data_IF_622631171586
#
_entry.id   IF_622631171586
#
_cell.length_a   1.000
_cell.length_b   1.000
_cell.length_c   1.000
_cell.angle_alpha   90.00
_cell.angle_beta   90.00
_cell.angle_gamma   90.00
#
_symmetry.space_group_name_H-M   'P 1'
#
loop_
_entity.id
_entity.type
_entity.pdbx_description
1 polymer ?
#
# COMPACT_ATOMS: atom_id res chain seq x y z
N UNK A 1 73.07 -40.35 13.65
CA UNK A 1 72.48 -39.53 14.06
C UNK A 1 71.83 -38.90 12.61
N UNK A 2 70.91 -39.14 12.65
CA UNK A 2 70.00 -38.57 10.98
C UNK A 2 68.62 -37.19 11.39
N UNK A 3 69.08 -36.28 11.67
CA UNK A 3 68.16 -35.23 12.01
C UNK A 3 67.14 -34.78 10.51
N UNK A 4 65.77 -35.43 10.82
CA UNK A 4 64.83 -34.94 9.86
C UNK A 4 64.19 -34.08 10.17
N UNK A 5 64.15 -32.59 9.48
CA UNK A 5 63.48 -30.88 9.47
C UNK A 5 62.23 -31.89 9.06
N UNK A 6 61.25 -31.40 9.88
CA UNK A 6 59.88 -31.22 9.56
C UNK A 6 59.57 -29.91 8.58
N UNK A 7 58.83 -29.95 7.60
CA UNK A 7 58.48 -28.43 7.25
C UNK A 7 57.54 -28.54 7.75
N UNK A 8 56.82 -27.49 7.96
CA UNK A 8 55.27 -26.95 8.52
C UNK A 8 54.86 -26.18 7.55
N UNK A 9 53.86 -26.89 6.71
CA UNK A 9 53.13 -25.81 5.71
C UNK A 9 52.54 -24.74 6.08
N UNK A 10 52.25 -24.09 6.94
CA UNK A 10 51.46 -22.80 7.04
C UNK A 10 50.43 -22.50 5.79
N UNK A 11 49.34 -22.91 6.18
CA UNK A 11 47.62 -22.74 5.28
C UNK A 11 47.39 -21.15 5.09
N UNK A 12 47.59 -20.58 5.18
CA UNK A 12 47.16 -18.96 5.26
C UNK A 12 45.81 -18.97 4.44
N UNK A 13 44.36 -19.19 5.65
CA UNK A 13 43.02 -19.06 5.40
C UNK A 13 43.72 -17.78 4.87
N UNK A 14 42.85 -17.18 3.96
CA UNK A 14 42.09 -16.24 3.23
C UNK A 14 40.33 -15.66 3.82
N UNK A 15 40.60 -15.24 4.45
CA UNK A 15 39.25 -15.40 4.96
C UNK A 15 38.65 -14.13 3.55
N UNK A 16 37.99 -14.43 2.83
CA UNK A 16 37.14 -13.65 2.00
C UNK A 16 35.83 -13.47 2.55
N UNK A 17 36.35 -11.70 2.65
CA UNK A 17 35.12 -11.12 2.94
C UNK A 17 33.89 -11.07 2.36
N UNK A 18 32.89 -11.53 3.05
CA UNK A 18 31.15 -11.76 2.41
C UNK A 18 31.29 -10.15 1.88
N UNK A 19 30.73 -9.86 0.19
CA UNK A 19 30.70 -8.67 0.32
C UNK A 19 29.36 -7.97 0.79
N UNK A 20 29.58 -6.67 1.25
CA UNK A 20 28.57 -6.23 2.10
C UNK A 20 26.87 -5.61 0.58
N UNK A 21 25.72 -6.11 1.21
CA UNK A 21 24.65 -5.84 0.35
C UNK A 21 25.11 -4.36 0.04
N UNK A 22 24.56 -3.51 -1.11
CA UNK A 22 24.27 -2.54 -1.35
C UNK A 22 23.30 -1.73 -0.64
N UNK A 23 23.84 -0.78 0.54
CA UNK A 23 22.86 -0.55 1.11
C UNK A 23 21.84 0.45 0.51
N UNK A 24 20.50 0.86 1.42
CA UNK A 24 19.42 0.83 0.56
C UNK A 24 19.40 2.53 1.05
N UNK A 25 18.92 3.93 -0.38
CA UNK A 25 18.43 4.52 -0.03
C UNK A 25 18.19 5.07 1.11
N UNK A 26 18.26 6.26 1.80
CA UNK A 26 17.09 6.85 2.64
C UNK A 26 16.31 8.31 2.00
N UNK A 27 14.85 8.25 2.74
CA UNK A 27 14.01 9.48 2.08
C UNK A 27 14.71 10.57 2.96
N UNK A 28 14.60 11.57 1.54
CA UNK A 28 15.34 12.88 2.66
C UNK A 28 14.37 14.36 2.03
N UNK A 29 14.32 15.03 2.54
CA UNK A 29 13.01 16.43 2.34
C UNK A 29 13.56 16.86 1.38
N UNK A 30 12.84 17.38 0.83
CA UNK A 30 13.50 18.64 -0.37
C UNK A 30 13.54 18.05 -1.96
N UNK A 31 13.33 16.77 -1.99
CA UNK A 31 13.47 16.27 -3.22
C UNK A 31 12.12 16.24 -4.04
N UNK A 32 12.37 16.75 -5.22
CA UNK A 32 10.94 17.13 -5.81
C UNK A 32 10.00 15.92 -6.53
N UNK A 33 8.86 15.30 -6.57
CA UNK A 33 8.64 14.37 -7.38
C UNK A 33 8.60 14.63 -8.84
N UNK A 34 8.52 13.68 -9.50
CA UNK A 34 8.81 13.63 -10.83
C UNK A 34 7.50 13.35 -11.48
N UNK A 35 7.12 13.66 -12.29
CA UNK A 35 6.02 12.56 -13.20
C UNK A 35 6.12 13.39 -14.62
N UNK A 36 6.29 11.98 -15.47
CA UNK A 36 5.47 10.32 -15.26
C UNK A 36 6.46 9.78 -14.52
N UNK A 37 7.16 10.00 -14.10
CA UNK A 37 8.83 9.23 -14.18
C UNK A 37 8.47 8.58 -12.52
N UNK A 38 7.75 9.27 -11.64
CA UNK A 38 7.62 8.89 -10.36
C UNK A 38 6.14 8.33 -10.13
N UNK A 39 5.69 7.72 -11.32
CA UNK A 39 4.43 7.18 -11.08
C UNK A 39 5.19 5.08 -11.45
N UNK A 40 6.69 5.06 -11.89
CA UNK A 40 7.07 4.01 -12.00
C UNK A 40 7.96 3.32 -10.75
N UNK A 41 8.97 2.78 -11.07
CA UNK A 41 9.27 1.80 -10.04
C UNK A 41 10.26 2.16 -9.41
N UNK A 42 10.90 2.33 -8.18
CA UNK A 42 12.55 2.61 -8.03
C UNK A 42 12.72 1.83 -7.36
N UNK A 43 13.51 0.77 -8.11
CA UNK A 43 14.01 -0.33 -7.80
C UNK A 43 15.43 -0.18 -7.08
N UNK A 44 16.03 0.86 -6.45
CA UNK A 44 16.85 1.27 -5.04
C UNK A 44 16.92 0.87 -3.65
N UNK A 45 15.11 1.49 -4.03
CA UNK A 45 14.53 1.45 -2.38
C UNK A 45 13.93 -0.05 -2.18
N UNK A 46 13.75 -0.09 -0.73
CA UNK A 46 13.87 -1.17 0.04
C UNK A 46 12.26 -2.06 -0.21
N UNK A 47 11.44 -0.92 -0.51
CA UNK A 47 10.09 -1.03 -0.68
C UNK A 47 9.27 0.03 -1.22
N UNK A 48 8.22 -0.93 -2.15
CA UNK A 48 7.05 0.22 -2.53
C UNK A 48 5.79 -0.52 -2.88
N UNK A 49 5.03 0.52 -3.10
CA UNK A 49 3.36 -0.43 -3.26
C UNK A 49 2.91 0.97 -4.04
N UNK A 50 1.74 0.24 -5.27
CA UNK A 50 0.55 1.04 -5.98
C UNK A 50 -0.53 0.04 -5.65
N UNK A 51 -1.40 1.01 -4.97
CA UNK A 51 -2.22 0.81 -4.27
C UNK A 51 -3.52 1.70 -4.99
N UNK A 52 -4.77 1.24 -5.40
CA UNK A 52 -5.89 1.89 -5.40
C UNK A 52 -7.03 0.70 -5.10
N UNK A 53 -7.87 1.62 -4.57
CA UNK A 53 -8.90 1.58 -3.62
C UNK A 53 -10.45 2.43 -4.07
N UNK A 54 -11.27 1.55 -3.92
CA UNK A 54 -12.31 2.28 -4.44
C UNK A 54 -13.77 1.79 -4.38
N UNK A 55 -14.68 2.52 -4.79
CA UNK A 55 -16.46 2.00 -4.92
C UNK A 55 -16.83 2.11 -6.25
N UNK A 56 -17.66 1.02 -6.59
CA UNK A 56 -18.25 1.10 -7.78
C UNK A 56 -19.68 0.69 -7.94
N UNK A 57 -20.76 1.16 -8.51
CA UNK A 57 -21.91 0.94 -8.78
C UNK A 57 -21.80 0.07 -10.08
N UNK A 58 -22.75 -0.81 -10.44
CA UNK A 58 -22.79 -2.04 -11.71
C UNK A 58 -24.02 -1.09 -12.07
N UNK A 59 -24.08 -1.57 -13.70
CA UNK A 59 -25.53 -1.25 -14.35
C UNK A 59 -26.56 -1.75 -13.67
N UNK A 60 -26.78 -2.77 -12.69
CA UNK A 60 -27.70 -3.31 -11.62
C UNK A 60 -28.32 -2.22 -10.50
N UNK A 61 -26.91 -0.97 -10.66
CA UNK A 61 -27.20 0.03 -9.29
C UNK A 61 -26.67 -0.96 -8.09
N UNK A 62 -25.98 -2.05 -7.83
CA UNK A 62 -25.21 -2.51 -6.34
C UNK A 62 -23.65 -1.55 -6.15
N UNK A 63 -23.98 -1.91 -5.09
CA UNK A 63 -22.57 -0.79 -4.20
C UNK A 63 -21.72 -2.24 -4.50
N UNK A 64 -20.49 -1.89 -5.19
CA UNK A 64 -19.35 -2.39 -4.27
C UNK A 64 -18.11 -1.98 -4.17
N UNK A 65 -16.97 -2.20 -3.20
CA UNK A 65 -16.02 -1.84 -2.56
C UNK A 65 -14.48 -2.83 -3.85
N UNK A 66 -13.47 -2.42 -3.97
CA UNK A 66 -12.49 -2.92 -4.27
C UNK A 66 -11.20 -2.28 -3.95
N UNK A 67 -10.04 -3.40 -3.74
CA UNK A 67 -9.12 -2.87 -3.85
C UNK A 67 -8.00 -3.48 -4.50
N UNK A 68 -6.80 -3.36 -5.29
CA UNK A 68 -6.05 -3.73 -5.94
C UNK A 68 -4.72 -3.05 -5.61
N UNK A 69 -3.64 -3.57 -5.10
CA UNK A 69 -2.87 -3.45 -4.41
C UNK A 69 -1.25 -4.36 -5.57
N UNK A 70 -0.09 -3.39 -5.93
CA UNK A 70 0.39 -4.08 -6.40
C UNK A 70 1.73 -3.65 -4.92
N UNK A 71 3.19 -4.60 -4.88
CA UNK A 71 3.86 -4.30 -4.04
C UNK A 71 5.21 -4.97 -4.87
N UNK A 72 6.57 -3.94 -4.45
CA UNK A 72 7.63 -4.31 -5.01
C UNK A 72 8.32 -4.53 -3.74
N UNK A 73 9.35 -5.07 -3.45
CA UNK A 73 10.61 -5.02 -2.42
C UNK A 73 12.02 -5.91 -3.17
N UNK A 74 12.75 -5.13 -2.67
CA UNK A 74 14.16 -5.89 -3.25
C UNK A 74 14.59 -6.59 -1.92
N UNK A 75 15.11 -7.70 -2.04
CA UNK A 75 15.77 -8.35 -0.63
C UNK A 75 17.22 -8.09 -0.99
N UNK A 76 17.82 -7.97 0.54
CA UNK A 76 19.79 -7.83 1.01
C UNK A 76 20.04 -9.21 0.20
N UNK A 77 20.29 -9.06 -1.15
CA UNK A 77 20.90 -10.18 -1.79
C UNK A 77 22.32 -10.05 -2.39
N UNK A 78 23.34 -10.77 -2.27
CA UNK A 78 24.54 -10.56 -3.03
C UNK A 78 23.92 -10.26 -4.32
N UNK A 79 24.20 -9.00 -4.84
CA UNK A 79 24.10 -8.35 -5.89
C UNK A 79 25.27 -9.30 -7.07
N UNK A 80 26.38 -9.83 -6.71
CA UNK A 80 27.21 -10.19 -7.50
C UNK A 80 26.87 -11.65 -7.86
N UNK A 81 25.58 -12.46 -7.36
CA UNK A 81 25.16 -13.86 -7.71
C UNK A 81 24.94 -14.02 -8.81
N UNK A 82 26.13 -14.77 -9.51
CA UNK A 82 25.65 -15.07 -11.05
C UNK A 82 24.21 -15.70 -11.21
N UNK A 83 23.63 -16.49 -10.56
CA UNK A 83 22.40 -17.13 -10.53
C UNK A 83 20.97 -16.71 -11.29
N UNK A 84 20.69 -16.66 -12.16
CA UNK A 84 19.45 -15.76 -13.06
C UNK A 84 18.26 -16.30 -12.08
N UNK A 85 18.32 -17.20 -11.07
CA UNK A 85 17.43 -17.60 -10.48
C UNK A 85 17.36 -16.50 -8.93
N UNK A 86 18.59 -15.84 -8.70
CA UNK A 86 18.39 -14.83 -7.62
C UNK A 86 17.43 -13.82 -7.35
N UNK A 87 16.68 -13.84 -6.57
CA UNK A 87 15.80 -12.65 -6.67
C UNK A 87 16.14 -10.96 -6.20
N UNK A 88 16.85 -10.70 -6.96
CA UNK A 88 16.57 -8.91 -7.32
C UNK A 88 15.79 -8.18 -6.43
N UNK A 89 14.97 -8.33 -7.04
CA UNK A 89 13.49 -7.80 -7.13
C UNK A 89 12.25 -8.88 -6.94
N UNK A 90 11.33 -8.73 -6.05
CA UNK A 90 10.01 -9.63 -5.88
C UNK A 90 8.95 -8.33 -5.88
N UNK A 91 8.26 -8.93 -6.38
CA UNK A 91 6.80 -8.38 -6.65
C UNK A 91 5.59 -9.29 -6.05
N UNK A 92 4.86 -8.18 -5.05
CA UNK A 92 3.32 -9.44 -4.68
C UNK A 92 2.38 -8.51 -5.31
N UNK A 93 0.98 -8.93 -5.03
CA UNK A 93 -0.04 -8.32 -5.84
C UNK A 93 -1.07 -8.41 -5.21
N UNK A 94 -2.51 -7.93 -4.79
CA UNK A 94 -3.19 -8.46 -3.76
C UNK A 94 -4.74 -7.55 -4.21
N UNK A 95 -6.09 -8.65 -4.67
CA UNK A 95 -6.94 -7.92 -5.08
C UNK A 95 -7.78 -8.50 -4.40
N UNK A 96 -8.88 -7.63 -4.21
CA UNK A 96 -10.26 -7.39 -3.68
C UNK A 96 -11.28 -7.45 -3.90
N UNK A 97 -12.76 -7.52 -3.55
CA UNK A 97 -13.76 -7.33 -3.87
C UNK A 97 -15.11 -7.42 -2.40
N UNK A 98 -14.94 -6.26 -2.16
CA UNK A 98 -16.25 -6.11 -1.17
C UNK A 98 -17.65 -6.44 -1.80
N UNK A 99 -18.70 -7.13 -1.44
CA UNK A 99 -19.91 -7.17 -1.66
C UNK A 99 -20.91 -7.53 -0.70
N UNK A 100 -21.74 -6.70 -0.42
CA UNK A 100 -22.67 -6.95 0.68
C UNK A 100 -23.59 -8.41 0.48
N UNK A 101 -23.76 -9.08 -0.52
CA UNK A 101 -24.77 -9.69 -1.09
C UNK A 101 -23.68 -11.11 -0.46
N UNK A 102 -22.18 -11.17 -0.61
CA UNK A 102 -21.04 -12.28 -0.25
C UNK A 102 -21.34 -12.55 1.16
N UNK A 103 -21.67 -10.90 2.18
CA UNK A 103 -21.10 -11.20 3.87
C UNK A 103 -19.82 -10.97 3.81
N UNK A 104 -18.94 -11.50 2.75
CA UNK A 104 -17.48 -11.29 2.98
C UNK A 104 -16.33 -11.00 2.01
N UNK A 105 -15.35 -10.73 2.10
CA UNK A 105 -14.44 -10.13 1.15
C UNK A 105 -13.95 -10.97 0.54
N UNK A 106 -14.38 -11.11 -1.11
CA UNK A 106 -13.49 -11.57 -1.55
C UNK A 106 -12.34 -11.22 -2.02
N UNK A 107 -11.24 -12.37 -2.51
CA UNK A 107 -10.01 -11.57 -2.52
C UNK A 107 -8.70 -12.93 -3.65
N UNK A 108 -7.97 -12.12 -3.69
CA UNK A 108 -6.90 -13.27 -4.27
C UNK A 108 -5.73 -12.51 -4.46
N UNK A 109 -4.44 -13.34 -4.61
CA UNK A 109 -2.96 -12.99 -4.31
C UNK A 109 -1.46 -13.38 -5.33
N UNK A 110 -1.13 -12.70 -5.89
CA UNK A 110 0.17 -12.90 -6.59
C UNK A 110 1.23 -12.78 -6.06
N UNK A 111 2.14 -13.59 -5.91
CA UNK A 111 3.60 -13.46 -6.37
C UNK A 111 4.58 -14.40 -7.44
N UNK A 112 5.90 -12.92 -7.28
CA UNK A 112 6.94 -13.82 -8.58
C UNK A 112 8.04 -13.11 -7.95
N UNK A 113 8.99 -13.61 -8.45
CA UNK A 113 10.68 -12.87 -8.90
C UNK A 113 10.73 -12.12 -10.22
N UNK A 114 11.26 -10.97 -10.43
CA UNK A 114 11.39 -10.30 -11.47
C UNK A 114 12.17 -10.99 -11.98
N UNK A 115 11.63 -11.87 -12.89
CA UNK A 115 13.21 -12.75 -13.48
C UNK A 115 12.25 -13.49 -14.85
N UNK A 116 12.48 -14.39 -15.93
CA UNK A 116 11.91 -14.85 -16.98
C UNK A 116 10.94 -13.85 -17.41
N UNK A 117 10.47 -12.78 -17.34
CA UNK A 117 8.94 -12.26 -17.27
C UNK A 117 7.54 -12.75 -16.34
N UNK A 118 8.25 -13.33 -15.14
CA UNK A 118 6.94 -13.74 -14.38
C UNK A 118 6.76 -12.70 -13.73
N UNK A 119 7.42 -11.63 -13.56
CA UNK A 119 6.83 -10.32 -12.94
C UNK A 119 7.88 -9.57 -13.50
N UNK A 120 7.31 -7.83 -13.59
CA UNK A 120 8.07 -6.95 -13.74
C UNK A 120 7.26 -5.45 -13.21
N UNK A 121 8.35 -4.72 -12.60
CA UNK A 121 7.65 -3.03 -12.49
C UNK A 121 8.75 -1.97 -12.81
N UNK A 122 8.18 -1.87 -14.04
CA UNK A 122 9.33 -0.61 -15.02
C UNK A 122 9.05 0.75 -14.22
N UNK A 123 10.48 1.18 -14.56
CA UNK A 123 11.37 2.56 -13.69
C UNK A 123 10.79 3.56 -15.05
N UNK A 124 10.51 4.72 -14.82
CA UNK A 124 9.81 6.06 -15.58
C UNK A 124 8.40 6.14 -15.95
N UNK A 125 7.74 5.26 -15.95
CA UNK A 125 6.00 5.34 -15.77
C UNK A 125 5.30 3.67 -15.08
N UNK A 126 4.22 3.78 -14.71
CA UNK A 126 3.62 2.89 -14.03
C UNK A 126 2.94 1.82 -15.11
N UNK A 127 3.85 0.44 -14.88
CA UNK A 127 3.92 -0.48 -15.61
C UNK A 127 4.77 -1.22 -14.94
N UNK A 128 3.31 -2.46 -14.08
CA UNK A 128 3.69 -3.16 -12.98
C UNK A 128 2.60 -4.78 -13.61
N UNK A 129 3.35 -6.07 -13.39
CA UNK A 129 2.37 -7.40 -14.13
C UNK A 129 3.33 -7.75 -12.89
N UNK A 130 2.22 -8.59 -13.10
CA UNK A 130 2.73 -10.23 -12.27
C UNK A 130 1.49 -11.14 -12.84
N UNK A 131 2.29 -11.82 -13.94
CA UNK A 131 1.32 -13.12 -14.73
C UNK A 131 0.49 -12.28 -15.47
N UNK A 132 -0.46 -12.64 -15.61
CA UNK A 132 -1.79 -12.01 -15.66
C UNK A 132 -2.52 -10.56 -15.41
N UNK A 133 -1.96 -10.44 -13.85
CA UNK A 133 -2.51 -9.06 -13.60
C UNK A 133 -1.51 -8.02 -13.24
N UNK A 134 -2.06 -7.02 -13.63
CA UNK A 134 -1.22 -5.72 -14.17
C UNK A 134 -2.26 -4.50 -13.84
N UNK A 135 -1.14 -3.37 -13.45
CA UNK A 135 -1.61 -2.32 -13.33
C UNK A 135 -0.32 -1.05 -14.13
N UNK A 136 -1.31 -0.12 -14.93
CA UNK A 136 -0.05 0.44 -15.58
C UNK A 136 -0.55 1.89 -16.12
N UNK A 137 -0.03 2.72 -16.64
CA UNK A 137 -0.53 3.94 -17.11
C UNK A 137 -0.36 4.15 -18.83
N UNK A 138 -1.53 4.47 -18.95
CA UNK A 138 -1.35 4.72 -20.42
C UNK A 138 -0.65 6.19 -20.71
N UNK A 139 -0.22 6.70 -21.89
CA UNK A 139 -0.09 8.01 -22.88
C UNK A 139 -0.84 9.11 -22.34
N UNK A 140 -1.99 8.36 -22.60
CA UNK A 140 -3.60 9.50 -22.38
C UNK A 140 -2.93 9.81 -20.95
N UNK A 141 -2.30 9.47 -19.89
CA UNK A 141 -2.63 9.32 -18.67
C UNK A 141 -3.85 8.66 -17.81
N UNK A 142 -4.84 7.88 -18.41
CA UNK A 142 -5.61 6.98 -18.30
C UNK A 142 -4.68 5.65 -17.54
N UNK A 143 -4.70 5.12 -15.99
CA UNK A 143 -4.05 3.95 -15.23
C UNK A 143 -5.17 3.06 -15.79
N UNK A 144 -4.89 2.04 -16.10
CA UNK A 144 -5.72 0.47 -16.41
C UNK A 144 -5.04 -0.80 -15.11
N UNK A 145 -6.31 -1.44 -14.80
CA UNK A 145 -5.81 -2.93 -14.23
C UNK A 145 -6.63 -4.09 -14.61
N UNK A 146 -6.21 -4.91 -14.90
CA UNK A 146 -6.88 -6.30 -15.04
C UNK A 146 -6.45 -7.64 -13.95
N UNK A 147 -7.24 -7.87 -13.27
CA UNK A 147 -6.69 -8.88 -12.28
C UNK A 147 -8.05 -10.28 -12.42
N UNK A 148 -7.32 -11.38 -12.04
CA UNK A 148 -8.51 -12.55 -12.06
C UNK A 148 -8.15 -13.32 -10.62
N UNK A 149 -9.03 -13.66 -10.00
CA UNK A 149 -9.03 -14.02 -8.60
C UNK A 149 -9.86 -15.19 -8.69
N UNK A 150 -10.08 -15.98 -8.09
CA UNK A 150 -11.38 -16.96 -7.70
C UNK A 150 -12.38 -15.97 -7.15
N UNK A 151 -13.61 -16.65 -7.93
CA UNK A 151 -15.16 -15.64 -7.32
C UNK A 151 -14.87 -14.62 -8.01
N UNK A 152 -13.50 -13.75 -8.83
CA UNK A 152 -13.92 -12.59 -9.35
C UNK A 152 -13.54 -12.17 -10.35
N UNK A 153 -13.58 -11.68 -11.43
CA UNK A 153 -12.16 -10.23 -12.23
C UNK A 153 -12.92 -8.82 -11.94
N UNK A 154 -11.69 -8.14 -12.22
CA UNK A 154 -11.78 -6.97 -12.41
C UNK A 154 -10.69 -6.16 -13.73
N UNK A 155 -11.84 -5.68 -14.71
CA UNK A 155 -10.74 -4.90 -15.47
C UNK A 155 -11.29 -3.33 -15.71
N UNK A 156 -10.79 -2.85 -15.28
CA UNK A 156 -11.16 -1.57 -15.02
C UNK A 156 -10.00 -0.04 -15.62
N UNK A 157 -10.37 0.50 -15.91
CA UNK A 157 -9.74 2.41 -16.73
C UNK A 157 -10.08 3.20 -14.89
N UNK A 158 -9.19 4.03 -14.68
CA UNK A 158 -8.91 4.66 -13.92
C UNK A 158 -8.40 6.33 -14.75
N UNK A 159 -9.48 7.39 -14.44
CA UNK A 159 -9.07 8.41 -15.23
C UNK A 159 -8.92 9.54 -13.88
N UNK A 160 -7.92 10.39 -14.05
CA UNK A 160 -7.68 11.36 -13.30
C UNK A 160 -8.17 12.50 -13.30
N UNK A 161 -8.92 12.97 -12.22
CA UNK A 161 -9.95 14.12 -12.57
C UNK A 161 -9.16 15.26 -11.76
N UNK A 162 -8.28 15.20 -10.85
CA UNK A 162 -7.39 16.08 -10.09
C UNK A 162 -5.95 15.52 -10.12
N UNK A 163 -5.17 16.77 -10.11
CA UNK A 163 -3.39 16.93 -9.94
C UNK A 163 -3.29 15.82 -8.91
N UNK A 164 -1.66 15.09 -8.76
CA UNK A 164 -1.40 14.28 -7.64
C UNK A 164 -1.74 15.12 -6.35
N UNK A 165 -2.10 14.53 -5.04
CA UNK A 165 -2.28 14.85 -3.96
C UNK A 165 -0.39 14.82 -3.10
N UNK A 166 0.44 15.41 -3.26
CA UNK A 166 1.68 14.70 -2.40
C UNK A 166 1.60 15.25 -0.95
N UNK A 167 1.93 13.79 -0.41
CA UNK A 167 1.33 14.01 1.08
C UNK A 167 2.81 14.60 1.70
N UNK A 168 2.51 14.98 3.11
CA UNK A 168 3.38 15.22 4.28
C UNK A 168 3.56 16.96 3.46
N UNK A 169 5.32 16.71 3.43
CA UNK A 169 5.77 18.24 2.99
C UNK A 169 6.60 17.76 1.40
N UNK A 170 5.41 18.48 0.87
CA UNK A 170 5.59 18.01 -0.64
C UNK A 170 6.14 16.82 -1.06
N UNK A 171 5.47 15.57 -0.76
CA UNK A 171 5.94 14.37 -1.21
C UNK A 171 6.86 13.62 -0.20
N UNK A 172 7.53 14.23 1.29
CA UNK A 172 8.06 13.70 1.68
C UNK A 172 6.93 13.47 3.17
N UNK A 173 6.75 12.43 3.38
CA UNK A 173 5.49 11.63 4.75
C UNK A 173 7.06 11.08 5.50
N UNK A 174 6.64 11.71 6.59
CA UNK A 174 6.84 10.59 8.09
C UNK A 174 5.89 9.87 8.27
N UNK A 175 6.86 9.07 8.83
CA UNK A 175 5.75 7.58 9.82
C UNK A 175 6.63 7.26 10.66
N UNK A 176 7.27 8.05 11.39
CA UNK A 176 8.17 8.38 13.39
C UNK A 176 8.47 9.24 13.30
N UNK A 177 9.40 9.04 14.75
CA UNK A 177 9.74 10.45 14.99
C UNK A 177 10.76 10.69 15.04
N UNK A 178 11.80 9.59 14.41
CA UNK A 178 13.05 10.25 13.17
C UNK A 178 12.71 10.84 12.14
N UNK A 179 13.80 11.39 11.58
CA UNK A 179 14.01 11.85 9.91
C UNK A 179 13.53 11.15 8.96
N UNK A 180 14.85 9.79 9.20
CA UNK A 180 14.59 8.67 8.30
C UNK A 180 13.45 7.40 8.26
N UNK A 181 12.68 7.73 8.94
CA UNK A 181 11.46 7.39 8.99
C UNK A 181 10.39 7.75 8.49
N UNK A 182 10.72 7.62 7.03
CA UNK A 182 9.89 8.31 6.19
C UNK A 182 9.61 7.56 4.67
N UNK A 183 8.92 8.23 3.64
CA UNK A 183 8.56 7.59 2.43
C UNK A 183 8.16 8.70 1.74
N UNK A 184 8.75 8.70 0.55
CA UNK A 184 8.13 9.53 -1.05
C UNK A 184 6.77 9.00 -0.89
N UNK A 185 5.84 9.84 -0.68
CA UNK A 185 4.35 9.29 -1.12
C UNK A 185 3.43 10.75 -1.58
N UNK A 186 2.47 10.41 -2.27
CA UNK A 186 1.67 10.92 -3.34
C UNK A 186 0.65 10.12 -3.09
N UNK A 187 -0.78 10.64 -3.43
CA UNK A 187 -1.99 10.13 -4.18
C UNK A 187 -2.55 10.53 -4.82
N UNK A 188 -3.62 10.21 -5.89
CA UNK A 188 -4.47 10.39 -6.77
C UNK A 188 -6.12 10.32 -6.47
N UNK A 189 -7.00 11.45 -5.60
CA UNK A 189 -7.62 11.17 -5.01
C UNK A 189 -9.14 11.30 -6.29
N UNK A 190 -10.24 11.04 -6.49
CA UNK A 190 -11.00 11.39 -7.40
C UNK A 190 -10.74 11.05 -8.83
N UNK A 191 -10.11 9.59 -8.59
CA UNK A 191 -10.27 8.29 -10.05
C UNK A 191 -11.75 8.52 -10.61
N UNK A 192 -11.69 9.11 -11.65
CA UNK A 192 -13.21 8.47 -12.18
C UNK A 192 -12.83 7.10 -12.68
N UNK A 193 -13.85 5.65 -12.27
CA UNK A 193 -13.84 4.58 -12.76
C UNK A 193 -14.37 3.66 -13.84
N UNK A 194 -14.25 3.24 -15.03
CA UNK A 194 -15.15 2.78 -15.76
C UNK A 194 -14.77 1.65 -16.26
N UNK A 195 -15.45 0.10 -16.76
CA UNK A 195 -14.99 -0.64 -16.60
C UNK A 195 -15.69 -2.41 -16.47
N UNK A 196 -15.49 -3.18 -16.48
CA UNK A 196 -16.08 -4.29 -15.81
C UNK A 196 -15.92 -5.09 -14.59
N UNK A 197 -16.66 -5.53 -14.25
CA UNK A 197 -16.33 -6.87 -12.99
C UNK A 197 -17.14 -7.66 -13.20
N UNK A 198 -16.67 -8.88 -13.51
CA UNK A 198 -16.64 -10.21 -13.20
C UNK A 198 -17.18 -11.15 -11.84
N UNK A 199 -18.35 -11.93 -11.51
CA UNK A 199 -18.42 -12.13 -10.10
C UNK A 199 -19.36 -13.38 -10.42
N UNK A 200 -19.64 -14.70 -9.52
CA UNK A 200 -20.85 -15.23 -9.97
C UNK A 200 -21.07 -15.88 -11.37
N UNK A 201 -19.60 -16.07 -11.95
CA UNK A 201 -19.86 -16.51 -13.51
C UNK A 201 -20.48 -15.49 -14.53
N UNK A 202 -21.29 -14.01 -13.97
CA UNK A 202 -21.74 -12.90 -14.71
C UNK A 202 -20.63 -12.12 -14.76
N UNK A 203 -20.61 -11.05 -15.99
CA UNK A 203 -19.69 -10.01 -16.06
C UNK A 203 -20.68 -9.10 -16.06
N UNK A 204 -20.88 -7.82 -15.40
CA UNK A 204 -21.63 -6.38 -15.39
C UNK A 204 -20.60 -5.09 -15.88
N UNK A 205 -21.03 -4.28 -16.32
CA UNK A 205 -20.71 -3.43 -16.56
C UNK A 205 -20.44 -2.38 -15.31
N UNK A 206 -19.15 -1.74 -14.97
CA UNK A 206 -19.47 -0.94 -13.84
C UNK A 206 -19.18 0.82 -13.41
N UNK A 207 -18.76 1.80 -13.02
CA UNK A 207 -18.65 3.17 -13.16
C UNK A 207 -18.61 3.22 -11.61
N UNK A 208 -17.52 4.39 -11.34
CA UNK A 208 -17.06 4.60 -9.83
C UNK A 208 -16.61 5.88 -9.57
N UNK A 209 -15.99 5.68 -8.23
CA UNK A 209 -14.53 6.50 -8.15
C UNK A 209 -13.80 5.65 -7.07
N UNK A 210 -12.47 6.01 -7.64
CA UNK A 210 -11.16 5.76 -6.78
C UNK A 210 -10.39 6.60 -6.25
N UNK A 211 -9.06 5.78 -5.36
CA UNK A 211 -7.77 6.40 -4.69
C UNK A 211 -7.01 5.93 -5.13
N UNK A 212 -5.70 6.16 -5.54
CA UNK A 212 -4.80 5.64 -5.61
C UNK A 212 -3.62 6.20 -4.82
N UNK A 213 -2.69 5.47 -4.33
CA UNK A 213 -1.82 5.73 -3.33
C UNK A 213 0.01 5.12 -4.32
N UNK A 214 0.87 6.42 -4.00
CA UNK A 214 1.83 5.24 -4.49
C UNK A 214 2.78 6.04 -3.25
N UNK A 215 3.83 5.16 -3.31
CA UNK A 215 4.84 5.34 -1.70
C UNK A 215 6.27 4.59 -2.25
N UNK A 216 7.23 5.13 -1.74
CA UNK A 216 8.02 4.30 -1.79
C UNK A 216 9.69 4.78 -0.54
N UNK A 217 9.79 3.74 0.02
CA UNK A 217 10.71 3.99 1.17
C UNK A 217 12.03 2.78 1.22
N UNK A 218 12.88 2.94 2.14
CA UNK A 218 13.62 2.21 3.23
C UNK A 218 13.37 1.98 4.19
N UNK A 219 13.17 2.68 4.94
CA UNK A 219 12.91 2.43 6.47
C UNK A 219 11.49 3.70 6.67
N UNK A 220 10.46 2.57 7.12
CA UNK A 220 8.68 2.74 7.46
C UNK A 220 8.32 2.99 9.03
N UNK A 221 8.67 2.13 9.63
CA UNK A 221 8.26 1.46 10.71
C UNK A 221 9.39 2.03 11.91
N UNK A 222 9.00 2.37 12.95
CA UNK A 222 9.61 2.15 14.25
C UNK A 222 10.20 1.09 14.56
N UNK A 223 10.87 0.45 15.71
CA UNK A 223 11.22 -0.85 15.92
C UNK A 223 10.10 -1.03 17.31
N UNK A 224 9.30 0.00 17.51
CA UNK A 224 8.42 -0.59 18.67
C UNK A 224 7.12 0.02 18.29
N UNK A 225 7.21 -0.12 16.61
CA UNK A 225 5.95 0.14 15.68
C UNK A 225 5.17 -1.59 15.56
N UNK A 226 3.75 -1.26 16.17
CA UNK A 226 2.63 -2.25 15.48
C UNK A 226 2.04 -2.73 14.25
N UNK A 227 1.83 -1.36 14.25
CA UNK A 227 1.12 -1.05 12.90
C UNK A 227 0.52 -0.48 12.35
N UNK A 228 -0.64 0.23 11.46
CA UNK A 228 -0.97 1.70 11.32
C UNK A 228 -2.69 1.09 11.24
N UNK A 229 -3.09 2.29 11.18
CA UNK A 229 -4.65 2.68 10.23
C UNK A 229 -4.68 3.83 9.74
N UNK A 230 -5.09 3.50 8.36
CA UNK A 230 -5.07 4.51 7.10
C UNK A 230 -6.15 4.74 6.81
N UNK A 231 -6.47 5.73 6.29
CA UNK A 231 -7.98 5.74 5.26
C UNK A 231 -7.57 6.89 4.28
N UNK A 232 -8.07 6.48 3.34
CA UNK A 232 -8.33 7.35 1.72
C UNK A 232 -9.59 7.97 1.67
N UNK A 233 -10.35 9.27 2.02
CA UNK A 233 -11.88 9.62 1.63
C UNK A 233 -12.20 10.58 0.46
N UNK A 234 -12.74 10.23 -0.40
CA UNK A 234 -12.97 11.23 -1.36
C UNK A 234 -14.52 12.02 -0.92
N UNK A 235 -14.52 13.04 -0.78
CA UNK A 235 -16.03 14.00 -0.67
C UNK A 235 -16.41 14.47 -2.04
N UNK A 236 -18.11 14.37 -1.62
CA UNK A 236 -18.87 14.71 -2.58
C UNK A 236 -18.86 15.95 -3.17
N UNK A 237 -17.85 16.87 -2.19
CA UNK A 237 -17.60 18.34 -2.77
C UNK A 237 -16.76 18.02 -3.42
N UNK A 238 -15.61 17.58 -4.21
CA UNK A 238 -14.18 17.46 -4.51
C UNK A 238 -13.01 17.26 -3.52
N UNK A 239 -13.36 17.46 -2.16
CA UNK A 239 -12.33 17.70 -0.89
C UNK A 239 -11.79 16.60 -1.16
N UNK A 240 -10.82 15.99 -0.97
CA UNK A 240 -10.35 14.57 -0.34
C UNK A 240 -9.13 14.50 0.65
N UNK A 241 -9.19 13.98 1.69
CA UNK A 241 -8.77 13.23 3.01
C UNK A 241 -7.40 12.25 3.03
N UNK A 242 -6.20 11.86 3.41
CA UNK A 242 -5.58 10.88 3.82
C UNK A 242 -5.21 11.54 4.95
N UNK A 243 -5.43 10.23 5.92
CA UNK A 243 -5.41 10.32 7.56
C UNK A 243 -4.42 8.81 7.74
N UNK A 244 -3.62 9.02 8.40
CA UNK A 244 -2.88 7.62 8.95
C UNK A 244 -2.72 7.76 10.30
N UNK A 245 -2.69 6.67 11.39
CA UNK A 245 -1.86 6.80 12.47
C UNK A 245 -0.76 5.20 12.70
N UNK A 246 0.38 5.22 12.93
CA UNK A 246 0.85 4.40 13.44
C UNK A 246 1.00 4.14 14.37
N UNK A 247 0.56 3.01 15.56
CA UNK A 247 0.22 2.36 16.37
C UNK A 247 1.50 1.93 17.38
N UNK A 248 1.68 1.97 18.70
CA UNK A 248 2.42 1.41 19.39
C UNK A 248 2.20 0.18 19.83
N UNK A 249 2.88 -1.22 20.16
CA UNK A 249 2.59 -2.49 21.15
C UNK A 249 1.20 -1.63 22.30
N UNK A 250 1.01 -1.12 22.83
CA UNK A 250 0.43 -0.93 23.65
C UNK A 250 -0.73 -0.56 23.14
N UNK A 251 -0.79 -0.32 22.17
CA UNK A 251 -2.35 0.71 21.14
C UNK A 251 -2.42 1.96 21.14
N UNK A 252 -1.36 2.62 21.72
CA UNK A 252 -1.18 4.20 21.42
C UNK A 252 -0.75 4.36 20.08
N UNK A 253 -0.47 5.73 20.17
CA UNK A 253 0.01 6.48 18.86
C UNK A 253 1.56 6.80 18.73
N UNK A 254 2.04 6.50 17.97
CA UNK A 254 3.31 6.35 18.03
C UNK A 254 4.12 7.44 17.12
N UNK A 255 2.72 8.19 15.64
CA UNK A 255 3.10 8.86 15.04
C UNK A 255 1.86 8.66 14.24
N UNK A 256 1.49 9.99 13.76
CA UNK A 256 0.40 10.11 12.90
C UNK A 256 0.36 11.55 11.78
N UNK A 257 -0.31 11.22 11.31
CA UNK A 257 -0.10 12.44 9.82
C UNK A 257 -1.27 12.49 9.14
N UNK A 258 -1.25 13.10 7.57
CA UNK A 258 -1.91 13.06 6.72
C UNK A 258 -1.82 14.40 5.37
N UNK A 259 -3.17 14.25 4.96
CA UNK A 259 -3.54 15.42 4.30
C UNK A 259 -4.42 15.86 3.73
N UNK A 260 -5.05 17.00 4.14
CA UNK A 260 -6.28 17.58 3.61
C UNK A 260 -6.52 18.02 2.45
N UNK A 261 -6.97 17.80 1.34
CA UNK A 261 -7.12 18.91 0.20
C UNK A 261 -8.27 19.04 0.52
N UNK A 262 -9.15 20.63 0.37
CA UNK A 262 -10.20 21.56 0.24
C UNK A 262 -10.82 21.18 -1.07
N UNK A 263 -12.20 21.44 -1.16
CA UNK A 263 -13.00 21.95 -2.49
C UNK A 263 -12.19 22.93 -3.27
N UNK A 264 -11.45 23.89 -2.93
CA UNK A 264 -10.57 25.12 -3.63
C UNK A 264 -9.51 24.49 -3.79
N UNK A 265 -9.41 23.27 -3.77
CA UNK A 265 -7.77 22.86 -4.04
C UNK A 265 -6.32 23.12 -3.39
N UNK A 266 -7.10 23.91 -2.37
CA UNK A 266 -5.53 24.22 -1.20
C UNK A 266 -5.31 22.72 -0.22
N UNK A 267 -4.36 22.70 -0.31
CA UNK A 267 -4.10 21.73 0.65
C UNK A 267 -3.66 22.19 1.58
N UNK A 268 -3.70 21.24 2.89
CA UNK A 268 -3.11 21.19 4.61
C UNK A 268 -2.61 19.97 5.09
N UNK A 269 -1.42 20.32 5.12
CA UNK A 269 -0.69 19.31 5.63
C UNK A 269 -0.83 18.90 7.77
N UNK A 270 -1.10 18.06 7.56
CA UNK A 270 -1.55 17.54 8.97
C UNK A 270 -0.09 16.73 9.73
N UNK A 271 -0.31 17.26 11.18
CA UNK A 271 1.18 16.37 11.95
C UNK A 271 0.38 15.69 12.45
N UNK A 272 1.48 15.17 13.29
CA UNK A 272 0.97 14.21 14.39
C UNK A 272 -0.27 14.14 15.38
N UNK A 273 -0.24 15.75 16.12
CA UNK A 273 -1.07 15.70 16.86
C UNK A 273 -2.74 16.80 16.18
N UNK A 274 -2.34 16.45 15.00
CA UNK A 274 -4.02 16.95 14.04
C UNK A 274 -4.52 16.03 13.61
N UNK A 275 -4.13 14.48 13.84
CA UNK A 275 -5.06 13.21 13.43
C UNK A 275 -5.34 12.45 14.81
N UNK A 276 -6.27 12.10 14.85
CA UNK A 276 -7.12 11.15 16.16
C UNK A 276 -7.44 9.80 15.01
N UNK A 277 -7.81 8.73 15.72
CA UNK A 277 -8.67 7.91 15.48
C UNK A 277 -9.38 6.92 16.64
N UNK A 278 -10.62 7.02 16.72
CA UNK A 278 -11.58 6.53 17.87
C UNK A 278 -12.14 5.28 17.40
N UNK A 279 -11.67 4.65 17.72
CA UNK A 279 -13.04 3.07 17.76
C UNK A 279 -14.02 3.40 17.88
N UNK A 280 -15.21 2.91 17.23
CA UNK A 280 -17.04 3.07 17.51
C UNK A 280 -17.12 1.47 17.46
N UNK A 281 -16.57 0.91 16.79
CA UNK A 281 -16.99 -0.48 16.84
C UNK A 281 -15.99 -1.38 16.45
N UNK A 282 -15.93 -2.41 17.47
CA UNK A 282 -14.82 -3.25 17.22
C UNK A 282 -16.20 -4.49 16.55
N UNK A 283 -15.28 -5.65 15.40
CA UNK A 283 -14.96 -6.35 14.66
C UNK A 283 -14.02 -7.58 15.11
N UNK A 284 -14.63 -8.84 15.43
CA UNK A 284 -13.65 -10.05 15.79
C UNK A 284 -13.28 -10.97 14.51
N UNK A 285 -12.69 -11.07 13.60
CA UNK A 285 -12.67 -12.42 13.30
C UNK A 285 -13.10 -13.55 13.49
N UNK A 286 -13.59 -14.01 12.57
CA UNK A 286 -13.53 -15.60 12.88
C UNK A 286 -12.89 -16.89 12.61
N UNK A 287 -11.52 -16.29 11.73
CA UNK A 287 -10.52 -16.63 10.64
C UNK A 287 -9.64 -16.65 11.69
N UNK A 288 -9.16 -15.65 12.13
CA UNK A 288 -7.83 -14.99 13.02
C UNK A 288 -8.14 -14.87 13.99
N UNK A 289 -8.89 -14.46 14.78
CA UNK A 289 -9.51 -14.32 15.85
C UNK A 289 -9.21 -12.67 16.27
N UNK A 290 -8.32 -12.30 15.45
CA UNK A 290 -7.86 -10.53 15.65
C UNK A 290 -9.03 -9.84 15.67
N UNK A 291 -9.09 -8.19 16.18
CA UNK A 291 -9.72 -7.42 16.80
C UNK A 291 -9.69 -6.00 16.16
N UNK A 292 -10.43 -5.91 14.91
CA UNK A 292 -10.43 -4.77 14.50
C UNK A 292 -11.22 -3.64 14.59
N UNK A 293 -10.90 -2.44 14.89
CA UNK A 293 -11.93 -1.11 14.90
C UNK A 293 -12.72 -0.82 13.52
N UNK A 294 -13.41 -1.61 13.16
CA UNK A 294 -13.95 -1.30 11.64
C UNK A 294 -14.81 -0.06 11.49
N UNK A 295 -15.07 0.36 12.11
CA UNK A 295 -15.82 1.51 12.47
C UNK A 295 -15.25 2.29 13.34
N UNK A 296 -14.95 3.80 12.91
CA UNK A 296 -13.44 4.64 13.71
C UNK A 296 -14.17 6.29 13.40
N UNK A 297 -14.08 6.98 14.27
CA UNK A 297 -13.77 8.35 14.21
C UNK A 297 -13.07 8.88 14.00
N UNK A 298 -12.53 9.30 12.76
CA UNK A 298 -11.20 10.40 12.79
C UNK A 298 -11.86 11.46 12.51
N UNK A 299 -10.93 12.09 13.60
CA UNK A 299 -11.02 13.30 13.81
C UNK A 299 -9.51 14.18 13.45
N UNK A 300 -9.68 14.95 12.41
CA UNK A 300 -8.78 16.30 11.66
C UNK A 300 -8.93 17.69 12.72
N UNK A 301 -8.20 17.97 12.72
CA UNK A 301 -7.78 19.46 13.50
C UNK A 301 -7.20 20.61 12.44
N UNK A 302 -7.39 21.11 11.95
CA UNK A 302 -7.09 22.20 11.33
C UNK A 302 -6.90 24.04 11.93
N UNK A 303 -5.83 24.36 11.61
CA UNK A 303 -6.20 25.84 12.08
C UNK A 303 -7.08 26.12 13.82
N UNK A 304 -7.03 25.12 14.38
CA UNK A 304 -7.37 25.23 15.68
C UNK A 304 -8.90 24.83 15.34
N UNK A 305 -9.54 24.46 14.31
CA UNK A 305 -11.12 23.42 14.09
C UNK A 305 -10.95 22.23 14.20
N UNK A 306 -11.08 21.45 14.81
CA UNK A 306 -11.38 19.99 14.89
C UNK A 306 -12.82 19.66 13.91
N UNK A 307 -12.97 19.10 12.88
CA UNK A 307 -13.83 18.18 12.06
C UNK A 307 -13.87 16.67 12.19
N UNK A 308 -14.57 15.73 12.46
CA UNK A 308 -14.24 14.57 12.67
C UNK A 308 -15.52 13.58 11.49
N UNK A 309 -15.41 12.59 10.91
CA UNK A 309 -15.78 11.99 9.91
C UNK A 309 -15.60 10.26 10.79
N UNK A 310 -17.37 10.15 10.88
CA UNK A 310 -17.65 8.65 11.37
C UNK A 310 -17.71 7.76 9.99
N UNK A 311 -16.43 6.94 10.15
CA UNK A 311 -16.31 5.55 9.22
C UNK A 311 -17.05 4.76 9.26
N UNK A 312 -18.26 4.35 8.56
CA UNK A 312 -19.02 3.19 8.59
C UNK A 312 -18.54 2.18 7.24
N UNK A 313 -18.22 0.68 7.96
CA UNK A 313 -17.79 0.13 6.78
C UNK A 313 -19.08 -0.47 6.10
N UNK A 314 -18.71 -0.91 5.06
CA UNK A 314 -19.97 -1.41 3.98
C UNK A 314 -20.29 -3.07 4.87
N UNK A 315 -19.53 -3.54 5.22
CA UNK A 315 -19.89 -5.00 5.59
C UNK A 315 -18.46 -4.90 6.79
N UNK A 316 -18.70 -5.84 8.20
CA UNK A 316 -17.57 -6.18 8.54
C UNK A 316 -16.53 -6.96 8.81
N UNK A 317 -16.77 -7.78 7.70
CA UNK A 317 -15.51 -8.88 7.43
C UNK A 317 -15.17 -8.73 6.09
N UNK A 318 -14.45 -7.76 6.81
CA UNK A 318 -13.56 -7.06 5.44
C UNK A 318 -11.77 -7.76 5.50
N UNK A 319 -12.00 -8.56 6.44
CA UNK A 319 -10.38 -8.90 6.69
C UNK A 319 -9.41 -9.96 5.11
N UNK A 320 -8.35 -9.70 4.76
CA UNK A 320 -7.47 -10.17 3.48
C UNK A 320 -6.45 -10.79 4.54
N UNK A 321 -6.65 -12.32 3.99
CA UNK A 321 -5.27 -13.55 4.47
C UNK A 321 -4.71 -13.57 3.30
N UNK A 322 -3.51 -13.05 3.62
CA UNK A 322 -1.76 -12.82 2.72
C UNK A 322 -1.04 -13.91 2.84
N UNK A 323 -1.20 -14.69 3.76
CA UNK A 323 -0.49 -15.50 4.50
C UNK A 323 0.14 -16.57 3.23
N UNK A 324 -0.43 -17.00 2.45
CA UNK A 324 -0.40 -17.96 1.23
C UNK A 324 0.84 -16.94 0.24
N UNK A 325 1.14 -15.49 0.57
CA UNK A 325 2.56 -15.01 -0.23
C UNK A 325 2.78 -14.71 0.60
N UNK A 326 3.17 -14.94 1.95
CA UNK A 326 4.27 -14.62 2.70
C UNK A 326 3.99 -13.10 2.81
N UNK A 327 2.76 -12.59 3.16
CA UNK A 327 2.45 -11.27 3.54
C UNK A 327 1.55 -11.00 4.84
N UNK A 328 1.29 -10.22 5.96
CA UNK A 328 0.20 -10.13 6.73
C UNK A 328 -1.36 -10.40 6.17
N UNK A 329 -1.74 -11.19 7.48
CA UNK A 329 -3.11 -10.42 7.76
C UNK A 329 -3.60 -9.03 8.05
N UNK A 330 -4.13 -8.61 7.08
CA UNK A 330 -5.21 -6.98 7.64
C UNK A 330 -6.52 -7.45 7.25
N UNK A 331 -6.91 -5.96 7.39
CA UNK A 331 -8.47 -5.29 7.50
C UNK A 331 -8.42 -3.95 6.41
N UNK A 332 -8.78 -4.73 5.14
CA UNK A 332 -9.10 -3.45 4.62
C UNK A 332 -10.37 -3.40 3.75
N UNK A 333 -10.83 -2.70 3.83
CA UNK A 333 -12.77 -2.30 3.63
C UNK A 333 -13.05 -0.93 3.19
N UNK A 334 -14.30 -1.06 2.23
CA UNK A 334 -14.87 -0.18 1.66
C UNK A 334 -15.46 0.73 3.06
N UNK A 335 -15.33 2.14 3.12
CA UNK A 335 -15.99 2.74 3.93
C UNK A 335 -16.92 3.76 3.39
N UNK A 336 -18.14 4.16 4.34
CA UNK A 336 -18.30 5.55 4.20
C UNK A 336 -18.80 6.49 5.21
N UNK A 337 -18.38 7.56 4.78
CA UNK A 337 -18.58 8.69 5.54
C UNK A 337 -19.65 9.77 5.39
N UNK A 338 -20.58 10.61 6.30
CA UNK A 338 -20.91 11.87 5.41
C UNK A 338 -20.60 12.43 4.50
N UNK A 339 -21.12 12.66 3.84
CA UNK A 339 -20.68 13.96 2.35
C UNK A 339 -19.94 12.86 1.66
N UNK A 340 -19.54 11.28 1.83
CA UNK A 340 -18.13 10.98 0.85
C UNK A 340 -17.91 9.11 1.36
N UNK A 341 -16.58 8.82 0.83
CA UNK A 341 -16.90 7.32 0.41
C UNK A 341 -15.09 7.53 0.64
N UNK A 342 -14.75 6.06 0.72
CA UNK A 342 -13.52 5.55 0.92
C UNK A 342 -12.71 4.09 1.13
N UNK A 343 -11.44 4.07 1.77
CA UNK A 343 -11.31 3.00 2.50
C UNK A 343 -10.63 3.20 3.30
N UNK A 344 -10.60 2.26 4.83
CA UNK A 344 -10.23 1.99 5.76
C UNK A 344 -9.06 1.06 5.85
N UNK A 345 -7.84 1.12 6.18
CA UNK A 345 -6.97 -0.45 6.39
C UNK A 345 -6.68 -0.22 7.74
N UNK A 346 -6.60 -1.38 8.23
CA UNK A 346 -6.02 -1.76 9.85
C UNK A 346 -5.09 -2.88 9.48
N UNK A 347 -3.06 -2.29 9.97
CA UNK A 347 -2.45 -3.59 9.67
C UNK A 347 -2.08 -3.74 11.53
N UNK A 348 -1.48 -4.94 11.64
CA UNK A 348 -0.84 -5.36 12.41
C UNK A 348 -1.70 -5.53 13.84
N UNK A 349 -2.71 -6.28 13.50
CA UNK A 349 -4.05 -6.84 14.59
C UNK A 349 -3.90 -7.82 14.83
N UNK A 350 -3.41 -8.88 13.50
CA UNK A 350 -3.35 -10.51 14.05
C UNK A 350 -1.86 -10.61 14.62
N UNK A 351 -0.92 -9.84 13.90
CA UNK A 351 0.47 -10.08 14.00
C UNK A 351 1.27 -8.82 14.29
N UNK A 352 2.44 -8.04 14.68
CA UNK A 352 2.81 -7.03 14.13
C UNK A 352 3.59 -6.82 12.49
N UNK A 353 3.32 -5.56 12.12
CA UNK A 353 4.21 -5.67 11.13
C UNK A 353 5.27 -6.02 10.86
N UNK A 354 6.09 -6.48 10.36
CA UNK A 354 7.32 -6.50 10.05
C UNK A 354 7.76 -6.14 9.00
N UNK A 355 8.65 -4.72 8.35
CA UNK A 355 8.64 -4.48 7.23
C UNK A 355 10.53 -3.80 6.99
#
# INVERSE_FOLDING_TARGET
>A
MNRRGLLAIGVALVAAAAPAATPYPTVHPGIALRFPADHGAHPQFRTEWWYVTGWLKTAEGQDLGFQVTFFRTRPLVDERNPSRFAAGQVLFAHAALSDRATGRLLHGERNARQVFGLAEARTGDADIAIRDWHLRRAPTGTWQTRVTADGFALTLDFQPTQPPLLQGQAGYSRKGPRPDQASYYYSIPHLRVSGQVRRGGRTVAATGEAWLDREWSSNYLAPDAQGWDWTGLNFDDGSALMAFRIRRKDGGTLWAGGSLRGADGRTSVLGPNDVAFHPVRIWQSKVTGAKYPVAQDVSVRIAGRTTTWRLAPMFAAQELDARRSGLPVYWEGAVSTRGGRGYLELTGYDKPMAM
#
